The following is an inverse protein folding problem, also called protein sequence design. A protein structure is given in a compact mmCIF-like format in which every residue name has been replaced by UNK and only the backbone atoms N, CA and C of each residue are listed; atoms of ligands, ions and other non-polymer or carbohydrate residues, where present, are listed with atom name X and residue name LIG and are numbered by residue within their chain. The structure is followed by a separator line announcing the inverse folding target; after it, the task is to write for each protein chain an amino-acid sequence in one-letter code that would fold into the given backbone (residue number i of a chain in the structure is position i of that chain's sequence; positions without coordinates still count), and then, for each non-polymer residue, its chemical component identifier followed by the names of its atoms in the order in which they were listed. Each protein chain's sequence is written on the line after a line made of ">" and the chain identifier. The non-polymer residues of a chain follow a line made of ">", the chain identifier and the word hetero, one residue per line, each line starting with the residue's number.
data_IF_085892230862
#
_entry.id   IF_085892230862
#
_cell.length_a   1.000
_cell.length_b   1.000
_cell.length_c   1.000
_cell.angle_alpha   90.00
_cell.angle_beta   90.00
_cell.angle_gamma   90.00
#
_symmetry.space_group_name_H-M   'P 1'
#
loop_
_entity.id
_entity.type
_entity.pdbx_description
1 polymer ?
#
# COMPACT_ATOMS: atom_id res chain seq x y z
N UNK A 1 19.07 51.81 -30.74
CA UNK A 1 20.15 51.13 -29.90
C UNK A 1 21.52 50.66 -30.27
N UNK A 2 22.27 51.40 -29.95
CA UNK A 2 23.59 50.62 -30.77
C UNK A 2 24.11 49.52 -30.90
N UNK A 3 24.55 49.33 -31.29
CA UNK A 3 25.16 47.62 -31.69
C UNK A 3 25.80 47.09 -30.68
N UNK A 4 26.59 47.44 -29.46
CA UNK A 4 27.37 47.19 -27.99
C UNK A 4 25.95 47.30 -27.42
N UNK A 5 25.01 47.98 -27.07
CA UNK A 5 23.60 47.70 -25.65
C UNK A 5 23.19 46.59 -26.68
N UNK A 6 22.67 46.18 -27.52
CA UNK A 6 22.29 44.82 -27.89
C UNK A 6 23.01 43.77 -27.71
N UNK A 7 24.40 43.24 -28.12
CA UNK A 7 25.30 42.56 -27.53
C UNK A 7 25.26 42.39 -26.16
N UNK A 8 25.32 43.44 -25.35
CA UNK A 8 25.42 43.59 -24.00
C UNK A 8 23.99 42.42 -23.62
N UNK A 9 23.11 43.33 -23.93
CA UNK A 9 21.36 42.89 -23.40
C UNK A 9 21.39 41.27 -24.00
N UNK A 10 21.53 40.89 -25.22
CA UNK A 10 21.95 39.62 -25.68
C UNK A 10 22.97 38.72 -24.30
N UNK A 11 24.14 39.06 -23.56
CA UNK A 11 24.76 38.41 -23.23
C UNK A 11 24.44 38.07 -21.93
N UNK A 12 23.34 39.19 -21.51
CA UNK A 12 22.61 39.52 -20.07
C UNK A 12 21.70 38.55 -20.55
N UNK A 13 21.20 38.44 -21.22
CA UNK A 13 19.89 37.30 -21.10
C UNK A 13 20.12 36.14 -21.39
N UNK A 14 21.14 35.60 -21.85
CA UNK A 14 21.82 34.43 -21.79
C UNK A 14 22.34 33.82 -19.90
N UNK A 15 22.70 34.86 -19.70
CA UNK A 15 23.00 34.93 -17.68
C UNK A 15 22.14 34.33 -17.07
N UNK A 16 20.87 35.13 -17.39
CA UNK A 16 19.70 34.57 -17.05
C UNK A 16 19.19 32.92 -16.87
N UNK A 17 19.13 33.21 -18.20
CA UNK A 17 18.56 31.59 -18.97
C UNK A 17 19.34 30.71 -18.13
N UNK A 18 20.80 30.59 -18.35
CA UNK A 18 21.50 29.87 -17.57
C UNK A 18 21.50 29.87 -15.74
N UNK A 19 21.26 30.58 -15.05
CA UNK A 19 20.65 30.43 -13.97
C UNK A 19 19.25 29.87 -13.18
N UNK A 20 18.31 30.52 -14.32
CA UNK A 20 17.22 29.88 -14.63
C UNK A 20 16.85 28.44 -14.46
N UNK A 21 17.98 28.18 -15.61
CA UNK A 21 18.09 26.73 -15.60
C UNK A 21 18.90 25.84 -14.65
N UNK A 22 19.77 26.62 -13.88
CA UNK A 22 20.33 25.91 -12.81
C UNK A 22 19.37 25.49 -11.54
N UNK A 23 18.73 26.68 -11.10
CA UNK A 23 17.96 26.90 -10.21
C UNK A 23 16.59 25.50 -10.74
N UNK A 24 15.90 25.38 -11.69
CA UNK A 24 14.96 24.54 -12.02
C UNK A 24 15.59 23.18 -12.03
N UNK A 25 17.20 23.03 -12.15
CA UNK A 25 17.38 21.52 -11.99
C UNK A 25 17.85 21.32 -10.96
N UNK A 26 17.84 22.33 -10.14
CA UNK A 26 18.39 21.77 -8.31
C UNK A 26 16.79 21.49 -7.91
N UNK A 27 15.88 21.81 -8.51
CA UNK A 27 14.31 21.97 -7.58
C UNK A 27 14.18 20.68 -8.27
N UNK A 28 14.04 20.13 -9.42
CA UNK A 28 13.94 18.95 -10.27
C UNK A 28 14.64 17.49 -9.47
N UNK A 29 15.92 17.88 -9.29
CA UNK A 29 16.37 17.07 -7.98
C UNK A 29 15.72 16.50 -6.73
N UNK A 30 15.43 17.74 -6.03
CA UNK A 30 14.73 17.53 -4.65
C UNK A 30 13.21 17.22 -4.91
N UNK A 31 12.47 17.85 -5.57
CA UNK A 31 11.54 16.80 -6.20
C UNK A 31 11.13 15.12 -6.75
N UNK A 32 12.83 14.87 -7.58
CA UNK A 32 13.16 13.25 -7.60
C UNK A 32 13.06 12.66 -6.35
N UNK A 33 13.55 13.65 -5.45
CA UNK A 33 14.44 12.70 -4.51
C UNK A 33 13.23 12.04 -3.43
N UNK A 34 12.34 13.07 -3.29
CA UNK A 34 11.14 12.61 -2.53
C UNK A 34 10.00 11.62 -3.34
N UNK A 35 9.88 11.47 -4.64
CA UNK A 35 9.18 10.75 -5.27
C UNK A 35 9.95 9.25 -5.06
N UNK A 36 11.57 8.87 -5.41
CA UNK A 36 11.98 7.77 -5.17
C UNK A 36 11.43 7.82 -3.91
N UNK A 37 11.56 8.54 -2.42
CA UNK A 37 11.17 7.93 -1.58
C UNK A 37 9.71 7.48 -1.01
N UNK A 38 8.77 7.88 -1.28
CA UNK A 38 7.34 7.35 -1.69
C UNK A 38 7.19 6.50 -2.50
N UNK A 39 7.65 6.04 -3.57
CA UNK A 39 7.69 4.47 -4.47
C UNK A 39 8.34 3.71 -3.25
N UNK A 40 9.01 4.02 -2.37
CA UNK A 40 9.78 3.05 -1.91
C UNK A 40 8.62 2.60 -0.39
N UNK A 41 8.20 3.53 -0.11
CA UNK A 41 6.79 3.40 1.29
C UNK A 41 5.86 3.08 0.60
N UNK A 42 5.73 3.19 -0.71
CA UNK A 42 4.48 2.09 -1.54
C UNK A 42 4.52 0.72 -1.68
N UNK A 43 5.82 0.63 -2.00
CA UNK A 43 6.13 -0.66 -2.09
C UNK A 43 6.56 -1.64 -0.77
N UNK A 44 6.92 -0.93 0.28
CA UNK A 44 6.84 -0.96 1.97
C UNK A 44 5.36 -1.45 2.29
N UNK A 45 4.60 -0.57 1.86
CA UNK A 45 3.58 -0.55 2.25
C UNK A 45 2.65 -2.03 1.83
N UNK A 46 2.45 -2.50 0.30
CA UNK A 46 2.15 -3.10 -0.39
C UNK A 46 3.02 -4.43 0.07
N UNK A 47 3.74 -4.47 0.49
CA UNK A 47 4.77 -5.67 1.18
C UNK A 47 4.26 -6.33 2.63
N UNK A 48 3.84 -4.99 3.43
CA UNK A 48 3.35 -5.40 4.65
C UNK A 48 1.74 -5.92 4.69
N UNK A 49 0.74 -5.15 3.37
CA UNK A 49 -0.39 -5.52 3.34
C UNK A 49 -0.58 -7.18 2.70
N UNK A 50 0.45 -7.43 2.20
CA UNK A 50 0.74 -9.08 1.23
C UNK A 50 1.15 -9.85 2.66
N UNK A 51 2.16 -9.77 3.23
CA UNK A 51 2.49 -10.18 4.53
C UNK A 51 1.57 -10.24 5.65
N UNK A 52 0.36 -9.70 5.73
CA UNK A 52 -0.55 -9.52 6.95
C UNK A 52 -1.58 -10.36 5.88
N UNK A 53 -2.01 -10.54 4.76
CA UNK A 53 -3.19 -11.22 3.98
C UNK A 53 -2.14 -13.11 4.08
N UNK A 54 -1.18 -13.21 3.93
CA UNK A 54 -0.19 -14.40 4.40
C UNK A 54 -0.44 -15.14 5.39
N UNK A 55 -0.50 -14.16 6.71
CA UNK A 55 -0.15 -14.62 7.75
C UNK A 55 -1.37 -15.02 7.96
N UNK A 56 -2.72 -14.39 7.85
CA UNK A 56 -4.21 -14.58 7.98
C UNK A 56 -4.44 -15.97 7.26
N UNK A 57 -3.73 -16.22 6.16
CA UNK A 57 -4.42 -17.28 5.63
C UNK A 57 -3.44 -18.66 5.99
N UNK A 58 -2.20 -18.37 6.31
CA UNK A 58 -1.68 -19.40 7.26
C UNK A 58 -2.52 -19.61 8.55
N UNK A 59 -3.06 -18.64 9.65
CA UNK A 59 -3.48 -18.65 10.70
C UNK A 59 -5.02 -19.56 10.33
N UNK A 60 -5.64 -18.95 8.96
CA UNK A 60 -7.08 -19.64 9.37
C UNK A 60 -6.75 -20.70 8.67
N UNK A 61 -6.07 -21.23 7.69
CA UNK A 61 -5.85 -22.98 7.18
C UNK A 61 -5.23 -23.85 8.35
N UNK A 62 -4.70 -23.01 9.58
CA UNK A 62 -4.36 -23.49 10.38
C UNK A 62 -5.40 -23.84 11.30
N UNK A 63 -6.53 -22.86 11.89
CA UNK A 63 -7.06 -22.87 12.70
C UNK A 63 -8.86 -24.39 11.93
N UNK A 64 -8.71 -23.72 10.32
CA UNK A 64 -9.81 -24.64 9.91
C UNK A 64 -9.35 -26.63 9.90
N UNK A 65 -7.79 -26.77 9.66
CA UNK A 65 -7.26 -28.25 10.40
C UNK A 65 -7.91 -28.55 11.91
N UNK A 66 -7.73 -27.60 12.35
CA UNK A 66 -8.16 -28.09 14.08
C UNK A 66 -9.36 -28.18 13.97
N UNK A 67 -10.21 -27.31 13.51
CA UNK A 67 -11.83 -27.48 13.52
C UNK A 67 -12.17 -28.91 12.65
N UNK A 68 -11.61 -29.19 11.60
CA UNK A 68 -11.89 -30.26 10.83
C UNK A 68 -11.60 -31.58 12.00
N UNK A 69 -10.49 -31.32 12.58
CA UNK A 69 -10.33 -32.31 13.85
C UNK A 69 -11.13 -32.37 15.20
N UNK A 70 -11.80 -31.51 15.29
CA UNK A 70 -12.83 -31.14 16.14
C UNK A 70 -14.26 -31.78 16.14
N UNK A 71 -14.97 -31.49 14.61
CA UNK A 71 -15.89 -32.12 13.93
C UNK A 71 -15.49 -33.90 14.32
N UNK A 72 -14.59 -34.12 13.91
CA UNK A 72 -14.50 -35.79 13.81
C UNK A 72 -13.90 -36.39 15.31
N UNK A 73 -13.99 -35.82 16.14
CA UNK A 73 -13.92 -36.08 17.58
C UNK A 73 -15.00 -36.30 18.25
N UNK A 74 -16.52 -34.96 17.54
CA UNK A 74 -18.07 -34.84 17.76
C UNK A 74 -18.48 -36.40 17.74
N UNK A 75 -17.86 -36.82 16.36
CA UNK A 75 -18.88 -37.76 15.29
C UNK A 75 -18.05 -39.29 16.22
N UNK A 76 -17.16 -38.98 17.00
CA UNK A 76 -16.66 -40.47 17.58
C UNK A 76 -17.35 -40.45 19.39
N UNK A 77 -17.85 -38.71 19.78
CA UNK A 77 -18.51 -39.12 21.02
C UNK A 77 -20.24 -39.27 20.71
N UNK A 78 -20.71 -38.74 19.65
CA UNK A 78 -22.31 -39.83 19.02
C UNK A 78 -21.99 -40.71 19.07
N UNK A 79 -21.18 -41.32 18.79
CA UNK A 79 -21.01 -43.02 17.88
C UNK A 79 -20.89 -43.70 19.61
N UNK A 80 -20.33 -43.20 20.39
CA UNK A 80 -20.19 -43.57 22.03
C UNK A 80 -21.84 -43.40 22.78
N UNK A 81 -22.55 -41.82 22.23
CA UNK A 81 -23.45 -42.01 22.68
C UNK A 81 -24.84 -43.22 22.24
N UNK A 82 -24.65 -43.59 20.65
CA UNK A 82 -25.21 -44.36 20.26
C UNK A 82 -25.00 -46.03 21.12
N UNK A 83 -23.79 -46.09 21.23
CA UNK A 83 -23.82 -47.37 21.63
C UNK A 83 -24.94 -47.46 23.63
N UNK A 84 -24.35 -46.24 23.84
CA UNK A 84 -24.63 -46.14 25.15
C UNK A 84 -26.05 -46.66 25.07
N UNK A 85 -26.94 -45.80 24.28
CA UNK A 85 -28.44 -45.86 24.18
C UNK A 85 -28.91 -47.46 23.41
N UNK A 86 -27.87 -48.51 22.66
CA UNK A 86 -28.00 -49.71 22.73
C UNK A 86 -27.93 -50.20 23.98
N UNK A 87 -26.64 -50.26 25.11
CA UNK A 87 -26.46 -51.03 26.36
C UNK A 87 -27.62 -50.68 26.86
N UNK A 88 -28.36 -49.62 27.28
CA UNK A 88 -29.65 -49.26 27.97
C UNK A 88 -30.51 -50.25 27.60
N UNK A 89 -30.95 -50.16 26.23
CA UNK A 89 -31.73 -51.13 25.58
C UNK A 89 -32.04 -53.09 25.49
N UNK A 90 -30.28 -53.04 25.90
CA UNK A 90 -29.93 -54.41 26.49
C UNK A 90 -30.06 -54.56 27.79
N UNK A 91 -30.00 -53.68 28.82
CA UNK A 91 -30.20 -53.67 30.40
C UNK A 91 -28.94 -53.30 30.89
N UNK A 92 -28.09 -53.36 30.32
CA UNK A 92 -26.90 -52.94 30.87
C UNK A 92 -26.78 -50.96 31.57
N UNK A 93 -27.06 -50.65 32.42
CA UNK A 93 -27.09 -49.41 33.23
C UNK A 93 -25.59 -48.92 33.33
N UNK A 94 -25.08 -50.15 33.92
CA UNK A 94 -23.16 -49.49 34.38
C UNK A 94 -22.88 -49.41 32.98
N UNK A 95 -23.33 -49.97 31.61
CA UNK A 95 -21.96 -50.30 30.73
C UNK A 95 -22.24 -49.10 29.58
N UNK A 96 -23.66 -48.46 29.78
CA UNK A 96 -24.52 -47.32 29.47
C UNK A 96 -23.83 -45.76 29.95
N UNK A 97 -23.68 -46.05 30.96
CA UNK A 97 -23.46 -45.05 32.17
C UNK A 97 -22.03 -44.65 31.76
N UNK A 98 -21.11 -45.65 31.69
CA UNK A 98 -19.76 -45.49 31.21
C UNK A 98 -19.41 -45.09 29.64
N UNK A 99 -19.96 -45.17 28.81
CA UNK A 99 -20.09 -45.14 27.61
C UNK A 99 -20.20 -43.10 27.23
N UNK A 100 -21.64 -43.32 27.64
CA UNK A 100 -22.11 -41.65 27.66
C UNK A 100 -20.55 -40.73 28.53
N UNK A 101 -20.28 -41.26 29.95
CA UNK A 101 -19.21 -40.41 30.40
C UNK A 101 -17.74 -40.28 29.26
N UNK A 102 -17.99 -41.18 29.38
CA UNK A 102 -16.30 -41.19 27.54
C UNK A 102 -17.12 -40.18 26.50
N UNK A 103 -17.84 -39.93 26.44
CA UNK A 103 -18.65 -39.18 25.07
C UNK A 103 -18.28 -38.04 25.45
N UNK A 104 -19.11 -37.59 27.12
CA UNK A 104 -19.13 -36.29 27.36
C UNK A 104 -17.45 -36.34 27.44
N UNK A 105 -16.48 -36.54 28.11
CA UNK A 105 -15.11 -36.32 28.29
C UNK A 105 -14.71 -35.86 26.67
N UNK A 106 -15.37 -37.04 25.54
CA UNK A 106 -14.22 -36.65 24.25
C UNK A 106 -14.80 -35.50 23.51
N UNK A 107 -16.13 -34.66 24.02
CA UNK A 107 -16.51 -33.45 23.71
C UNK A 107 -15.38 -32.60 24.66
N UNK A 108 -15.93 -32.60 25.96
CA UNK A 108 -15.35 -31.86 26.65
C UNK A 108 -13.46 -31.32 26.32
N UNK A 109 -12.72 -32.36 25.77
CA UNK A 109 -11.60 -32.40 25.51
C UNK A 109 -11.77 -31.87 24.04
N UNK A 110 -12.12 -32.07 22.81
CA UNK A 110 -12.28 -31.43 22.13
C UNK A 110 -13.00 -30.11 21.84
N UNK A 111 -13.19 -29.69 22.37
CA UNK A 111 -13.90 -28.22 22.91
C UNK A 111 -12.92 -27.47 22.93
N UNK A 112 -11.96 -28.08 24.50
CA UNK A 112 -10.55 -27.28 25.09
C UNK A 112 -9.26 -26.79 24.03
N UNK A 113 -9.46 -28.00 23.29
CA UNK A 113 -8.22 -27.51 22.40
C UNK A 113 -9.18 -26.57 20.97
N UNK A 114 -10.10 -26.93 20.65
CA UNK A 114 -10.59 -26.23 19.34
C UNK A 114 -10.40 -24.61 20.01
N UNK A 115 -10.89 -24.57 21.22
CA UNK A 115 -11.05 -22.93 22.29
C UNK A 115 -9.12 -22.73 22.60
N UNK A 116 -8.00 -23.64 22.70
CA UNK A 116 -6.74 -23.53 23.06
C UNK A 116 -6.22 -23.32 21.88
N UNK A 117 -6.79 -23.80 20.29
CA UNK A 117 -6.01 -22.91 18.99
C UNK A 117 -7.06 -22.08 18.66
N UNK A 118 -7.81 -21.30 19.02
CA UNK A 118 -8.29 -20.04 18.84
C UNK A 118 -9.64 -20.30 17.94
N UNK A 119 -9.70 -21.39 17.52
CA UNK A 119 -10.78 -21.84 16.15
C UNK A 119 -12.32 -21.00 16.30
N UNK A 120 -12.24 -20.91 16.94
CA UNK A 120 -14.05 -19.80 17.68
C UNK A 120 -12.95 -18.18 17.69
N UNK A 121 -11.99 -17.72 18.16
CA UNK A 121 -11.79 -16.23 18.36
C UNK A 121 -11.66 -15.84 19.53
N UNK A 122 -11.25 -14.77 19.71
CA UNK A 122 -10.71 -14.44 20.89
C UNK A 122 -12.55 -14.01 21.81
N UNK A 123 -13.34 -13.81 21.25
CA UNK A 123 -14.42 -12.89 21.63
C UNK A 123 -15.57 -13.88 22.33
N UNK A 124 -15.40 -15.54 21.71
CA UNK A 124 -15.62 -16.22 22.27
C UNK A 124 -15.53 -16.53 23.55
N UNK A 125 -14.35 -16.14 24.28
CA UNK A 125 -14.09 -16.44 25.63
C UNK A 125 -15.08 -16.12 27.04
N UNK A 126 -15.78 -15.02 26.62
CA UNK A 126 -16.51 -14.56 27.22
C UNK A 126 -18.00 -15.41 27.55
N UNK A 127 -17.93 -16.00 26.54
CA UNK A 127 -19.11 -17.51 26.58
C UNK A 127 -18.59 -18.87 26.75
N UNK A 128 -17.76 -18.76 27.35
CA UNK A 128 -16.69 -20.07 27.73
C UNK A 128 -17.32 -21.22 27.82
N UNK A 129 -16.34 -21.98 27.20
CA UNK A 129 -16.64 -23.83 26.94
C UNK A 129 -17.87 -24.28 27.54
N UNK A 130 -18.95 -23.94 27.12
CA UNK A 130 -19.93 -24.88 27.48
C UNK A 130 -19.92 -25.66 26.10
N UNK A 131 -19.66 -26.82 26.46
CA UNK A 131 -20.22 -28.22 25.63
C UNK A 131 -21.58 -28.61 25.27
N UNK A 132 -21.84 -28.54 23.85
CA UNK A 132 -22.87 -28.58 23.88
C UNK A 132 -22.79 -30.39 23.23
N UNK A 133 -24.24 -31.04 22.73
CA UNK A 133 -24.24 -31.98 22.75
C UNK A 133 -23.27 -32.06 21.01
N UNK A 134 -24.55 -30.92 20.33
CA UNK A 134 -23.42 -30.74 18.91
C UNK A 134 -22.33 -30.08 18.40
N UNK A 135 -21.88 -30.39 17.68
CA UNK A 135 -20.38 -29.55 17.41
C UNK A 135 -20.87 -27.94 16.96
N UNK A 136 -20.10 -26.92 17.16
CA UNK A 136 -20.37 -25.48 16.87
C UNK A 136 -20.19 -25.49 15.75
N UNK A 137 -20.53 -24.56 14.63
CA UNK A 137 -20.68 -24.31 13.68
C UNK A 137 -18.90 -23.37 13.53
N UNK A 138 -18.31 -23.29 12.36
CA UNK A 138 -17.22 -23.01 12.04
C UNK A 138 -17.46 -22.29 10.67
N UNK A 139 -17.26 -20.90 10.30
CA UNK A 139 -17.34 -19.89 9.12
C UNK A 139 -15.62 -19.70 9.02
N UNK A 140 -15.10 -20.23 7.81
CA UNK A 140 -13.79 -19.76 8.18
C UNK A 140 -13.89 -18.50 7.03
N UNK A 141 -14.78 -18.00 6.36
CA UNK A 141 -15.05 -16.85 6.01
C UNK A 141 -14.99 -16.04 7.36
N UNK A 142 -15.88 -15.97 7.87
CA UNK A 142 -16.22 -14.74 8.59
C UNK A 142 -14.75 -14.98 9.69
N UNK A 143 -13.96 -16.20 10.01
CA UNK A 143 -12.63 -15.82 11.01
C UNK A 143 -11.94 -15.19 9.94
N UNK A 144 -11.91 -15.22 8.51
CA UNK A 144 -10.66 -14.48 7.68
C UNK A 144 -10.92 -13.20 8.19
N UNK A 145 -12.25 -12.38 7.98
CA UNK A 145 -12.34 -11.23 8.25
C UNK A 145 -11.95 -10.89 9.08
N UNK A 146 -12.24 -11.83 10.74
CA UNK A 146 -11.99 -10.81 11.86
C UNK A 146 -10.41 -11.09 12.15
N UNK A 147 -9.54 -11.97 11.67
CA UNK A 147 -8.35 -12.53 11.70
C UNK A 147 -7.74 -11.24 10.58
N UNK A 148 -7.68 -10.51 10.03
CA UNK A 148 -7.53 -9.54 9.38
C UNK A 148 -7.79 -7.92 9.84
N UNK A 149 -9.04 -7.88 10.84
CA UNK A 149 -9.45 -6.75 11.71
C UNK A 149 -8.57 -6.89 12.97
N UNK A 150 -8.44 -8.08 13.34
CA UNK A 150 -7.38 -7.63 14.63
C UNK A 150 -5.53 -7.42 14.08
N UNK A 151 -5.16 -7.98 13.15
CA UNK A 151 -3.89 -7.68 12.23
C UNK A 151 -4.29 -6.08 12.48
N UNK A 152 -5.21 -6.12 11.57
CA UNK A 152 -4.89 -4.51 11.03
C UNK A 152 -5.62 -3.39 12.10
N UNK A 153 -6.02 -3.77 13.44
CA UNK A 153 -6.63 -3.19 14.37
C UNK A 153 -5.32 -2.98 15.96
N UNK A 154 -4.31 -3.66 15.76
CA UNK A 154 -3.27 -3.78 16.51
C UNK A 154 -2.15 -2.68 16.36
N UNK A 155 -1.84 -2.51 18.30
CA UNK A 155 -1.23 -1.18 18.46
C UNK A 155 -0.42 -1.04 17.65
N UNK A 156 -0.11 -1.51 17.03
CA UNK A 156 1.41 -2.05 15.65
C UNK A 156 1.12 -1.56 14.18
N UNK A 157 -0.27 -1.59 14.32
CA UNK A 157 -0.41 -0.70 12.70
C UNK A 157 -0.38 1.06 12.50
N UNK A 158 0.28 0.91 11.59
CA UNK A 158 0.88 2.36 11.18
C UNK A 158 -0.43 3.30 10.55
N UNK A 159 -1.67 3.21 11.13
CA UNK A 159 -3.30 3.47 9.97
C UNK A 159 -3.26 2.28 8.92
N UNK A 160 -4.77 2.56 8.76
CA UNK A 160 -4.57 1.84 7.52
C UNK A 160 -4.35 2.38 6.38
N UNK A 161 -3.25 0.96 5.33
CA UNK A 161 -2.49 1.28 4.72
C UNK A 161 -3.68 1.53 3.30
N UNK A 162 -3.10 2.41 2.40
CA UNK A 162 -3.40 3.19 1.54
C UNK A 162 -2.48 3.47 0.07
N UNK A 163 -1.78 2.43 -0.16
CA UNK A 163 -0.58 2.24 -1.06
C UNK A 163 -1.11 3.27 -2.64
N UNK A 164 -2.73 3.20 -2.85
CA UNK A 164 -2.95 4.29 -4.11
C UNK A 164 -3.14 5.27 -4.03
N UNK A 165 -2.75 6.13 -2.84
CA UNK A 165 -2.52 6.98 -2.09
C UNK A 165 -1.25 7.60 -2.62
N UNK A 166 -0.26 6.72 -1.98
CA UNK A 166 1.32 7.12 -2.19
C UNK A 166 1.46 6.91 -4.00
N UNK A 167 0.81 5.53 -4.56
CA UNK A 167 1.02 5.99 -5.96
C UNK A 167 0.60 7.16 -6.60
N UNK A 168 -0.29 7.92 -6.23
CA UNK A 168 -0.86 8.83 -7.10
C UNK A 168 0.06 10.14 -6.67
N UNK A 169 0.48 10.04 -5.16
CA UNK A 169 1.32 10.96 -4.87
C UNK A 169 2.70 11.08 -6.13
N UNK A 170 3.20 9.72 -6.03
CA UNK A 170 4.40 9.79 -6.90
C UNK A 170 4.03 9.96 -8.38
N UNK A 171 3.15 10.23 -9.13
CA UNK A 171 2.77 9.95 -10.42
C UNK A 171 2.34 11.54 -10.33
N UNK A 172 1.90 12.05 -9.50
CA UNK A 172 1.25 13.40 -9.51
C UNK A 172 3.21 14.97 -9.63
N UNK A 173 4.48 13.87 -8.20
CA UNK A 173 5.43 14.38 -8.82
C UNK A 173 6.40 14.07 -9.44
N UNK A 174 6.05 12.70 -10.23
CA UNK A 174 6.56 12.31 -12.18
C UNK A 174 6.63 13.46 -13.20
N UNK A 175 4.36 13.74 -13.04
CA UNK A 175 4.27 14.54 -13.75
C UNK A 175 4.88 15.94 -13.80
N UNK A 176 5.34 16.60 -12.17
CA UNK A 176 6.19 17.87 -12.13
C UNK A 176 7.39 17.88 -12.69
N UNK A 177 8.13 16.75 -12.28
CA UNK A 177 9.16 16.30 -12.97
C UNK A 177 9.95 16.87 -14.55
N UNK A 178 8.60 15.76 -15.13
CA UNK A 178 8.57 16.06 -16.52
C UNK A 178 8.20 17.47 -17.17
N UNK A 179 7.04 18.27 -16.79
CA UNK A 179 6.98 19.66 -16.50
C UNK A 179 8.34 20.37 -16.70
N UNK A 180 9.12 19.80 -15.25
CA UNK A 180 10.11 20.76 -14.86
C UNK A 180 11.39 21.00 -16.27
N UNK A 181 11.58 19.24 -16.66
CA UNK A 181 12.26 18.96 -17.61
C UNK A 181 12.34 19.79 -18.98
N UNK A 182 10.71 19.92 -19.16
CA UNK A 182 10.13 20.89 -20.02
C UNK A 182 10.58 22.33 -20.21
N UNK A 183 10.52 23.24 -18.86
CA UNK A 183 10.83 24.54 -19.03
C UNK A 183 12.59 24.63 -19.06
N UNK A 184 13.20 23.70 -18.70
CA UNK A 184 14.74 23.53 -18.61
C UNK A 184 15.39 23.62 -19.95
N UNK A 185 14.15 22.33 -20.77
CA UNK A 185 15.19 22.05 -22.41
C UNK A 185 14.18 23.69 -23.42
N UNK A 186 13.13 23.87 -23.07
CA UNK A 186 12.54 25.31 -23.75
C UNK A 186 14.11 26.70 -23.29
N UNK A 187 14.17 26.68 -22.00
CA UNK A 187 15.56 27.53 -21.90
C UNK A 187 16.56 27.42 -22.50
N UNK A 188 17.35 26.01 -22.84
CA UNK A 188 18.60 25.43 -22.92
C UNK A 188 18.42 26.07 -24.57
N UNK A 189 16.85 26.41 -25.37
CA UNK A 189 16.50 26.51 -26.78
C UNK A 189 16.31 27.97 -26.65
N UNK A 190 16.20 28.72 -25.45
CA UNK A 190 16.59 30.10 -25.87
C UNK A 190 17.90 30.30 -25.64
N UNK A 191 18.46 29.84 -24.95
CA UNK A 191 20.01 30.34 -25.14
C UNK A 191 20.87 29.63 -26.28
N UNK A 192 20.61 29.45 -26.85
CA UNK A 192 20.95 28.67 -28.36
C UNK A 192 20.42 29.72 -29.22
N UNK A 193 19.19 30.52 -29.36
CA UNK A 193 18.94 31.03 -30.28
C UNK A 193 19.95 32.36 -29.49
N UNK A 194 19.86 32.67 -28.58
CA UNK A 194 20.94 34.04 -28.23
C UNK A 194 21.80 33.65 -28.44
N UNK A 195 22.85 32.64 -28.47
CA UNK A 195 24.06 32.83 -29.03
C UNK A 195 24.12 32.51 -30.76
N UNK A 196 23.17 32.07 -31.41
CA UNK A 196 22.99 32.51 -32.68
C UNK A 196 22.76 33.55 -32.73
N UNK A 197 21.61 34.46 -32.51
CA UNK A 197 21.69 36.01 -32.34
C UNK A 197 22.74 36.67 -32.47
N UNK A 198 24.04 36.22 -31.53
CA UNK A 198 25.41 37.02 -30.89
C UNK A 198 26.32 36.88 -32.72
N UNK A 199 26.28 35.63 -32.61
CA UNK A 199 27.34 35.36 -33.86
C UNK A 199 26.82 35.48 -35.21
N UNK A 200 25.68 36.07 -35.35
CA UNK A 200 25.03 36.14 -36.89
C UNK A 200 25.32 37.57 -37.11
N UNK A 201 25.78 38.20 -38.18
CA UNK A 201 26.28 39.64 -38.58
C UNK A 201 25.05 40.24 -39.55
N UNK A 202 23.88 39.44 -39.88
CA UNK A 202 22.59 39.60 -40.48
C UNK A 202 22.20 40.61 -39.80
N UNK A 203 21.65 41.80 -40.00
CA UNK A 203 21.05 42.53 -39.01
C UNK A 203 19.56 42.21 -38.65
N UNK A 204 18.89 41.65 -39.52
CA UNK A 204 17.17 40.99 -39.69
C UNK A 204 17.22 39.61 -38.67
N UNK A 205 18.26 39.00 -39.62
CA UNK A 205 18.33 37.49 -38.61
C UNK A 205 18.47 37.70 -37.11
N UNK A 206 19.65 38.53 -36.89
CA UNK A 206 19.78 38.82 -35.72
C UNK A 206 18.86 39.15 -34.59
N UNK A 207 18.12 40.20 -35.25
CA UNK A 207 16.68 40.82 -34.33
C UNK A 207 15.49 39.65 -34.26
N UNK A 208 15.19 38.84 -35.27
CA UNK A 208 14.57 37.54 -35.20
C UNK A 208 14.64 36.91 -33.97
N UNK A 209 16.18 36.13 -34.32
CA UNK A 209 16.25 34.93 -33.53
C UNK A 209 16.21 35.49 -32.07
N UNK A 210 16.87 36.70 -32.02
CA UNK A 210 16.73 37.55 -30.41
C UNK A 210 15.14 37.73 -29.78
N UNK A 211 14.42 37.86 -30.59
CA UNK A 211 12.86 38.03 -30.53
C UNK A 211 12.56 36.83 -29.88
N UNK A 212 12.80 35.34 -30.71
CA UNK A 212 11.84 34.37 -30.52
C UNK A 212 12.62 34.05 -29.38
N UNK A 213 14.15 34.27 -28.99
CA UNK A 213 14.66 33.67 -27.62
C UNK A 213 14.55 34.43 -26.58
N UNK A 214 13.84 35.76 -26.77
CA UNK A 214 13.12 37.04 -25.76
C UNK A 214 11.28 36.05 -25.37
N UNK A 215 10.76 36.42 -26.45
CA UNK A 215 9.37 34.98 -26.41
C UNK A 215 9.83 33.92 -25.48
N UNK A 216 10.80 33.36 -25.78
CA UNK A 216 10.58 31.71 -25.34
C UNK A 216 10.95 32.05 -23.57
N UNK A 217 12.10 33.10 -23.75
CA UNK A 217 12.25 33.29 -22.08
C UNK A 217 11.09 33.60 -21.12
N UNK A 218 10.27 34.33 -21.60
CA UNK A 218 9.16 35.23 -20.94
C UNK A 218 7.99 33.64 -20.99
N UNK A 219 7.69 32.60 -21.85
CA UNK A 219 7.34 31.80 -21.80
C UNK A 219 7.32 30.89 -20.87
N UNK A 220 8.93 30.51 -21.02
CA UNK A 220 9.53 29.44 -19.60
C UNK A 220 9.51 30.51 -18.01
N UNK A 221 9.60 31.50 -18.27
CA UNK A 221 9.27 32.74 -16.50
C UNK A 221 7.65 32.55 -16.18
N UNK A 222 7.08 32.80 -17.05
CA UNK A 222 5.28 33.16 -16.54
C UNK A 222 4.99 31.14 -16.47
N UNK A 223 5.61 30.86 -17.68
CA UNK A 223 5.36 29.04 -16.89
C UNK A 223 5.21 28.18 -15.65
N UNK A 224 6.80 28.84 -15.63
CA UNK A 224 7.20 28.09 -14.38
C UNK A 224 6.80 28.75 -12.79
N UNK A 225 6.41 30.00 -13.25
CA UNK A 225 5.82 30.11 -12.17
C UNK A 225 4.30 30.27 -11.82
N UNK A 226 4.09 29.78 -12.82
CA UNK A 226 2.50 29.24 -12.42
C UNK A 226 2.13 28.14 -12.21
N UNK A 227 3.23 27.52 -12.56
CA UNK A 227 3.57 25.92 -11.83
C UNK A 227 4.15 25.71 -10.11
N UNK A 228 4.66 27.20 -10.03
CA UNK A 228 4.87 27.52 -8.38
C UNK A 228 6.40 26.89 -8.33
N UNK A 229 7.01 26.90 -8.94
CA UNK A 229 8.30 26.19 -9.56
C UNK A 229 9.53 27.97 -8.95
N UNK A 230 9.26 28.74 -9.15
CA UNK A 230 10.08 30.29 -9.16
C UNK A 230 9.11 30.73 -7.55
N UNK A 231 9.34 30.85 -7.01
CA UNK A 231 8.36 31.44 -5.63
C UNK A 231 10.20 31.56 -4.71
#
# INVERSE_FOLDING_TARGET
>A
MSEETARRLIALAIGVATIGAGVLTWRAGQISSTANFDDRQSISQQVDEEAIRIEVAVEAARQARQYDRYVVEYEQADALDARAAAARARGDAEGAALLADEAQQLRVQATDRAFASEVFGAATLANSAVVTDEARPFDLQDRIEQLYAAETSGLTSSGRPDPQRWADESDAIRVRVRDLVHWVALLLLAVVLFTVAEVTDRRRLRTATALVGVLLLVVVAVGAASKGFVA
#
